data_IF_345134876307
#
_entry.id   IF_345134876307
#
_cell.length_a   1.000
_cell.length_b   1.000
_cell.length_c   1.000
_cell.angle_alpha   90.00
_cell.angle_beta   90.00
_cell.angle_gamma   90.00
#
_symmetry.space_group_name_H-M   'P 1'
#
loop_
_entity.id
_entity.type
_entity.pdbx_description
1 polymer ?
#
# COMPACT_ATOMS: atom_id res chain seq x y z
N UNK A 1 31.95 10.58 -30.43
CA UNK A 1 33.17 9.87 -29.88
C UNK A 1 32.43 7.97 -29.78
N UNK A 2 33.61 7.26 -30.35
CA UNK A 2 32.93 5.87 -30.79
C UNK A 2 32.41 5.68 -29.40
N UNK A 3 31.58 5.17 -29.35
CA UNK A 3 30.90 3.89 -28.29
C UNK A 3 31.89 3.11 -27.27
N UNK A 4 31.91 3.62 -26.38
CA UNK A 4 32.43 2.54 -25.47
C UNK A 4 31.71 0.99 -24.92
N UNK A 5 32.20 -0.01 -25.47
CA UNK A 5 31.79 -1.25 -25.06
C UNK A 5 32.69 -1.57 -23.88
N UNK A 6 31.96 -1.44 -22.82
CA UNK A 6 32.11 -1.86 -21.69
C UNK A 6 31.94 -3.60 -21.54
N UNK A 7 32.90 -4.81 -21.44
CA UNK A 7 32.78 -6.12 -21.73
C UNK A 7 32.67 -6.46 -20.00
N UNK A 8 31.62 -7.36 -19.74
CA UNK A 8 31.20 -7.82 -18.62
C UNK A 8 30.90 -9.52 -18.71
N UNK A 9 31.75 -10.02 -17.84
CA UNK A 9 31.34 -11.47 -17.60
C UNK A 9 30.09 -11.63 -17.27
N UNK A 10 29.31 -12.82 -18.18
CA UNK A 10 28.31 -13.11 -17.70
C UNK A 10 27.43 -13.44 -16.45
N UNK A 11 28.76 -14.69 -15.47
CA UNK A 11 28.95 -14.78 -13.92
C UNK A 11 28.60 -13.49 -13.46
N UNK A 12 29.66 -12.68 -13.79
CA UNK A 12 29.34 -11.18 -12.53
C UNK A 12 28.23 -10.10 -12.39
N UNK A 13 27.74 -9.95 -14.27
CA UNK A 13 26.27 -9.35 -14.39
C UNK A 13 25.06 -10.54 -14.01
N UNK A 14 24.74 -11.37 -14.29
CA UNK A 14 23.97 -12.26 -13.37
C UNK A 14 23.95 -12.07 -12.38
N UNK A 15 24.72 -12.47 -11.07
CA UNK A 15 24.51 -11.15 -10.16
C UNK A 15 23.76 -11.19 -9.30
N UNK A 16 24.95 -9.70 -10.14
CA UNK A 16 24.39 -8.04 -9.93
C UNK A 16 22.83 -8.12 -10.46
N UNK A 17 22.52 -8.02 -11.35
CA UNK A 17 21.35 -8.33 -11.90
C UNK A 17 19.98 -8.75 -11.09
N UNK A 18 20.68 -10.05 -10.80
CA UNK A 18 19.66 -10.61 -10.10
C UNK A 18 19.27 -10.43 -8.70
N UNK A 19 20.21 -9.65 -7.57
CA UNK A 19 20.53 -9.37 -6.36
C UNK A 19 19.78 -7.66 -6.58
N UNK A 20 20.17 -7.01 -7.69
CA UNK A 20 19.60 -5.43 -7.91
C UNK A 20 17.61 -5.75 -8.22
N UNK A 21 17.15 -6.71 -8.66
CA UNK A 21 15.73 -7.12 -8.91
C UNK A 21 15.12 -7.90 -7.82
N UNK A 22 16.10 -8.72 -6.77
CA UNK A 22 15.62 -9.36 -5.79
C UNK A 22 15.44 -8.23 -4.61
N UNK A 23 16.12 -7.34 -4.44
CA UNK A 23 16.26 -6.24 -3.14
C UNK A 23 14.80 -5.54 -3.61
N UNK A 24 14.74 -4.62 -5.00
CA UNK A 24 13.77 -3.97 -5.32
C UNK A 24 12.64 -4.81 -5.34
N UNK A 25 12.41 -6.05 -5.65
CA UNK A 25 10.65 -6.69 -5.35
C UNK A 25 10.91 -7.03 -3.74
N UNK A 26 11.76 -7.32 -3.09
CA UNK A 26 11.60 -7.71 -1.28
C UNK A 26 11.48 -5.77 -0.89
N UNK A 27 11.72 -5.26 -0.56
CA UNK A 27 11.31 -3.78 -0.41
C UNK A 27 10.36 -2.94 -1.11
N UNK A 28 10.41 -3.01 -2.61
CA UNK A 28 9.33 -2.37 -2.85
C UNK A 28 8.07 -2.55 -3.51
N UNK A 29 7.62 -4.07 -3.61
CA UNK A 29 6.76 -4.52 -3.71
C UNK A 29 6.26 -5.61 -2.72
N UNK A 30 6.41 -6.53 -2.93
CA UNK A 30 6.22 -7.79 -2.06
C UNK A 30 5.80 -7.59 -0.28
N UNK A 31 6.83 -7.21 0.26
CA UNK A 31 6.44 -7.27 1.71
C UNK A 31 6.20 -6.00 2.35
N UNK A 32 4.85 -5.84 2.96
CA UNK A 32 4.49 -4.80 3.50
C UNK A 32 5.53 -4.03 5.12
N UNK A 33 5.42 -2.80 4.90
CA UNK A 33 6.71 -1.90 6.01
C UNK A 33 6.00 -2.47 7.43
N UNK A 34 6.55 -2.89 8.55
CA UNK A 34 5.85 -3.34 9.87
C UNK A 34 5.65 -2.07 10.91
N UNK A 35 5.85 -0.98 10.34
CA UNK A 35 5.66 0.21 10.64
C UNK A 35 4.03 0.86 10.30
N UNK A 36 3.95 0.58 9.14
CA UNK A 36 2.07 1.17 9.08
C UNK A 36 1.57 -0.36 8.52
N UNK A 37 2.21 -1.43 8.28
CA UNK A 37 1.39 -2.70 7.50
C UNK A 37 0.93 -2.29 6.19
N UNK A 38 1.46 -1.79 5.29
CA UNK A 38 1.18 -1.64 4.04
C UNK A 38 2.31 -1.44 3.15
N UNK A 39 2.05 -2.48 2.10
CA UNK A 39 2.75 -2.32 0.59
C UNK A 39 2.38 -0.96 -0.07
N UNK A 40 4.09 -0.55 -0.97
CA UNK A 40 4.23 0.46 -1.57
C UNK A 40 2.82 1.06 -2.12
N UNK A 41 2.39 0.19 -3.26
CA UNK A 41 1.19 0.26 -4.11
C UNK A 41 -0.27 1.04 -3.06
N UNK A 42 -0.65 -0.09 -1.92
CA UNK A 42 -1.73 0.28 -0.73
C UNK A 42 -1.75 1.70 -0.24
N UNK A 43 0.11 2.25 -0.04
CA UNK A 43 0.48 3.41 0.34
C UNK A 43 0.07 4.90 -0.22
N UNK A 44 0.56 4.38 -1.48
CA UNK A 44 0.47 5.63 -2.61
C UNK A 44 -0.99 5.84 -2.92
N UNK A 45 -1.98 4.76 -3.10
CA UNK A 45 -3.53 4.84 -2.92
C UNK A 45 -4.19 5.74 -2.22
N UNK A 46 -3.41 5.33 -0.68
CA UNK A 46 -4.27 6.37 0.62
C UNK A 46 -3.83 7.16 0.58
N UNK A 47 -2.50 7.23 0.60
CA UNK A 47 -1.84 9.22 0.14
C UNK A 47 -2.43 9.72 -1.10
N UNK A 48 -2.42 9.14 -2.47
CA UNK A 48 -2.96 9.97 -3.15
C UNK A 48 -4.52 10.35 -3.24
N UNK A 49 -5.65 9.29 -2.90
CA UNK A 49 -6.90 9.71 -2.05
C UNK A 49 -6.78 10.95 -1.16
N UNK A 50 -5.92 11.02 -0.21
CA UNK A 50 -6.13 12.19 0.52
C UNK A 50 -5.01 13.60 -0.35
N UNK A 51 -4.81 13.41 -1.12
CA UNK A 51 -4.43 14.75 -1.90
C UNK A 51 -5.65 14.89 -3.03
N UNK A 52 -6.28 14.17 -2.86
CA UNK A 52 -7.60 14.34 -4.10
C UNK A 52 -8.55 15.23 -3.43
N UNK A 53 -8.38 14.89 -1.81
CA UNK A 53 -9.50 15.38 -0.86
C UNK A 53 -10.57 14.22 -0.54
N UNK A 54 -10.48 13.21 -0.83
CA UNK A 54 -11.64 11.99 -0.72
C UNK A 54 -11.85 11.49 0.66
N UNK A 55 -12.16 12.11 1.80
CA UNK A 55 -11.90 12.21 3.22
C UNK A 55 -13.56 11.52 3.25
N UNK A 56 -14.14 10.56 4.28
CA UNK A 56 -15.01 9.73 4.07
C UNK A 56 -16.48 10.92 4.50
N UNK A 57 -16.05 12.07 4.54
CA UNK A 57 -17.35 13.21 4.29
C UNK A 57 -17.78 13.24 3.26
N UNK A 58 -16.75 13.42 2.33
CA UNK A 58 -16.96 13.83 0.50
C UNK A 58 -17.36 13.15 -0.03
N UNK A 59 -18.03 13.17 -1.30
CA UNK A 59 -18.86 12.06 -2.40
C UNK A 59 -17.97 11.60 -2.66
N UNK A 60 -18.13 9.73 -3.18
CA UNK A 60 -16.91 9.22 -4.23
C UNK A 60 -16.69 9.38 -5.28
N UNK A 61 -15.66 9.03 -5.79
CA UNK A 61 -14.90 9.52 -7.07
C UNK A 61 -14.85 8.19 -8.10
N UNK A 62 -15.10 8.54 -9.34
CA UNK A 62 -14.77 7.31 -9.95
C UNK A 62 -13.15 6.95 -9.74
N UNK A 63 -13.38 5.30 -10.11
CA UNK A 63 -11.97 4.77 -9.52
C UNK A 63 -10.80 5.33 -10.19
N UNK A 64 -11.62 5.47 -11.40
CA UNK A 64 -10.29 5.75 -13.00
C UNK A 64 -9.29 6.93 -12.53
N UNK A 65 -10.17 7.90 -11.71
CA UNK A 65 -9.33 8.97 -11.64
C UNK A 65 -8.37 9.04 -10.60
N UNK A 66 -8.52 8.45 -9.60
CA UNK A 66 -8.03 8.05 -8.25
C UNK A 66 -6.44 6.95 -8.91
N UNK A 67 -6.77 6.02 -9.73
CA UNK A 67 -5.98 5.38 -10.42
C UNK A 67 -4.82 6.10 -11.28
N UNK A 68 -5.42 7.34 -12.26
CA UNK A 68 -4.50 7.72 -13.08
C UNK A 68 -3.85 8.97 -11.82
N UNK A 69 -4.03 9.70 -11.27
CA UNK A 69 -3.82 10.39 -10.01
C UNK A 69 -1.93 9.59 -9.22
N UNK A 70 -2.43 8.63 -8.53
CA UNK A 70 -2.01 7.46 -8.03
C UNK A 70 -0.40 7.00 -9.15
N UNK A 71 -0.85 6.67 -10.50
CA UNK A 71 0.39 6.05 -11.62
C UNK A 71 0.65 7.86 -11.95
N UNK A 72 0.27 8.87 -12.37
CA UNK A 72 1.16 9.79 -12.50
C UNK A 72 1.90 10.46 -11.96
N UNK A 73 1.87 10.54 -10.51
CA UNK A 73 2.27 10.55 -9.17
C UNK A 73 3.44 10.08 -8.64
N UNK A 74 2.84 8.74 -8.62
CA UNK A 74 3.75 7.63 -7.12
C UNK A 74 3.92 6.58 -7.61
N UNK A 75 3.65 5.57 -8.81
CA UNK A 75 3.96 4.96 -8.69
C UNK A 75 3.82 4.37 -10.30
N UNK A 76 4.63 3.67 -10.56
CA UNK A 76 4.78 3.71 -11.88
C UNK A 76 5.12 2.86 -12.82
N UNK A 77 3.81 2.14 -12.58
CA UNK A 77 3.75 0.82 -12.67
C UNK A 77 2.13 0.65 -13.57
N UNK A 78 1.60 -0.23 -13.70
CA UNK A 78 0.33 -1.24 -14.73
C UNK A 78 -0.70 -0.24 -13.61
N UNK A 79 -2.09 0.08 -14.24
CA UNK A 79 -3.12 0.85 -13.88
C UNK A 79 -3.52 -0.44 -13.10
N UNK A 80 -3.97 -1.58 -13.25
CA UNK A 80 -4.65 -2.59 -13.33
C UNK A 80 -4.34 -2.85 -11.66
N UNK A 81 -2.76 -3.12 -11.96
CA UNK A 81 -2.33 -3.31 -10.60
C UNK A 81 -2.94 -2.39 -9.11
N UNK A 82 -2.79 -0.83 -9.59
CA UNK A 82 -3.19 -0.03 -8.87
C UNK A 82 -4.55 -0.43 -8.18
N UNK A 83 -5.42 -0.49 -9.49
CA UNK A 83 -7.06 -0.67 -9.56
C UNK A 83 -7.17 -1.87 -8.32
N UNK A 84 -6.30 -3.31 -8.92
CA UNK A 84 -6.83 -4.17 -8.03
C UNK A 84 -6.17 -4.12 -6.41
N UNK A 85 -5.31 -3.52 -6.22
CA UNK A 85 -4.11 -2.94 -5.01
C UNK A 85 -5.77 -1.93 -4.01
N UNK A 86 -6.75 -1.41 -4.89
CA UNK A 86 -7.42 -0.28 -4.08
C UNK A 86 -8.83 -1.56 -4.43
N UNK A 87 -9.11 -1.98 -4.74
CA UNK A 87 -10.39 -3.15 -4.86
C UNK A 87 -10.20 -4.30 -3.54
N UNK A 88 -9.64 -4.40 -3.57
CA UNK A 88 -8.65 -5.56 -1.98
C UNK A 88 -8.86 -4.81 -0.97
N UNK A 89 -8.03 -3.69 -1.08
CA UNK A 89 -8.74 -2.56 0.45
C UNK A 89 -9.97 -2.04 0.49
N UNK A 90 -10.93 -2.42 -0.57
CA UNK A 90 -12.19 -1.93 -0.19
C UNK A 90 -13.07 -3.09 0.20
N UNK A 91 -12.96 -4.38 -0.38
CA UNK A 91 -13.31 -5.66 0.16
C UNK A 91 -13.56 -6.19 1.30
N UNK A 92 -14.73 -6.17 1.86
CA UNK A 92 -15.07 -6.69 3.49
C UNK A 92 -14.95 -7.83 3.46
N UNK A 93 -14.90 -9.35 2.59
CA UNK A 93 -14.62 -9.97 2.48
C UNK A 93 -12.91 -10.52 2.42
N UNK A 94 -11.98 -9.41 2.00
CA UNK A 94 -10.90 -9.46 1.83
C UNK A 94 -10.00 -9.39 3.18
N UNK A 95 -10.43 -7.86 3.39
CA UNK A 95 -9.60 -7.01 4.44
C UNK A 95 -10.67 -6.70 5.76
N UNK A 96 -10.19 -7.81 6.76
CA UNK A 96 -10.86 -7.15 7.91
C UNK A 96 -11.73 -5.67 8.55
N UNK A 97 -10.73 -5.16 8.22
CA UNK A 97 -11.12 -3.55 8.20
C UNK A 97 -10.68 -2.62 7.28
N UNK A 98 -11.81 -2.77 6.32
CA UNK A 98 -11.68 -1.83 4.83
C UNK A 98 -11.04 -0.45 5.12
N UNK A 99 -9.99 -0.40 4.31
CA UNK A 99 -9.53 1.48 4.10
C UNK A 99 -10.23 2.17 3.27
N UNK A 100 -10.73 1.43 2.39
CA UNK A 100 -11.53 2.21 1.02
C UNK A 100 -12.99 1.74 0.86
N UNK A 101 -14.00 3.47 1.01
CA UNK A 101 -15.33 2.93 0.76
C UNK A 101 -15.95 3.07 -0.47
N UNK A 102 -15.88 2.05 -1.09
CA UNK A 102 -16.36 1.64 -2.48
C UNK A 102 -17.52 1.52 -2.37
N UNK A 103 -17.93 2.35 -3.97
CA UNK A 103 -19.74 2.52 -4.47
C UNK A 103 -19.37 1.61 -6.21
N UNK A 104 -20.52 0.68 -6.31
CA UNK A 104 -20.82 0.12 -7.78
C UNK A 104 -19.84 -1.50 -7.18
N UNK A 105 -20.26 -2.33 -8.00
CA UNK A 105 -19.78 -3.66 -8.41
C UNK A 105 -18.04 -3.82 -8.26
N UNK A 106 -17.78 -4.38 -6.88
CA UNK A 106 -15.88 -4.45 -6.34
C UNK A 106 -16.02 -5.82 -6.02
N UNK A 107 -16.84 -6.84 -6.97
CA UNK A 107 -16.64 -8.47 -6.93
C UNK A 107 -17.43 -8.90 -5.58
N UNK A 108 -17.28 -10.00 -5.79
CA UNK A 108 -18.04 -11.37 -4.55
C UNK A 108 -17.11 -12.09 -4.06
N UNK A 109 -17.82 -13.00 -2.83
CA UNK A 109 -17.11 -14.32 -2.14
C UNK A 109 -17.09 -15.05 -3.42
N UNK A 110 -17.68 -14.97 -4.12
CA UNK A 110 -17.69 -16.22 -5.05
C UNK A 110 -16.73 -16.14 -6.36
N UNK A 111 -15.84 -14.72 -6.33
CA UNK A 111 -15.27 -15.29 -7.31
C UNK A 111 -15.60 -13.71 -8.44
N UNK A 112 -16.85 -13.34 -8.17
CA UNK A 112 -16.90 -12.57 -9.56
C UNK A 112 -15.82 -11.20 -9.35
N UNK A 113 -15.49 -11.35 -10.64
CA UNK A 113 -14.46 -9.64 -10.86
C UNK A 113 -14.94 -8.67 -10.49
N UNK A 114 -14.31 -7.31 -9.78
CA UNK A 114 -14.89 -6.19 -9.75
C UNK A 114 -15.27 -5.26 -11.17
N UNK A 115 -16.16 -4.64 -11.29
CA UNK A 115 -16.42 -4.04 -12.44
C UNK A 115 -15.10 -3.07 -12.85
N UNK A 116 -15.33 -2.90 -14.06
CA UNK A 116 -14.04 -2.03 -14.63
C UNK A 116 -13.80 -0.34 -14.15
N UNK A 117 -12.94 0.22 -13.73
CA UNK A 117 -12.50 1.41 -12.98
C UNK A 117 -13.33 2.76 -13.69
N UNK A 118 -13.92 2.42 -14.64
CA UNK A 118 -14.91 3.58 -15.09
C UNK A 118 -16.42 3.55 -14.58
N UNK A 119 -17.20 2.42 -14.23
CA UNK A 119 -18.15 2.18 -13.36
C UNK A 119 -18.00 2.13 -11.64
N UNK A 120 -16.93 1.97 -11.42
CA UNK A 120 -17.07 1.96 -10.03
C UNK A 120 -16.36 3.04 -9.39
N UNK A 121 -16.80 3.56 -8.43
CA UNK A 121 -16.43 4.97 -7.48
C UNK A 121 -15.57 4.47 -6.19
N UNK A 122 -15.00 5.43 -5.26
CA UNK A 122 -14.12 4.96 -4.10
C UNK A 122 -13.71 6.32 -3.46
N UNK A 123 -14.02 6.23 -2.23
CA UNK A 123 -13.62 7.40 -1.29
C UNK A 123 -12.37 6.63 0.16
N UNK A 124 -11.83 7.24 0.65
CA UNK A 124 -11.13 6.95 2.13
C UNK A 124 -12.29 6.27 3.33
N UNK A 125 -12.20 5.08 3.86
CA UNK A 125 -13.03 4.68 4.63
C UNK A 125 -12.76 5.41 5.87
N UNK A 126 -13.77 5.70 6.80
CA UNK A 126 -12.90 6.33 8.38
C UNK A 126 -11.91 5.81 8.78
N UNK A 127 -11.62 4.33 9.27
CA UNK A 127 -10.10 3.93 9.65
C UNK A 127 -9.09 4.89 9.16
N UNK A 128 -9.28 4.66 7.79
CA UNK A 128 -7.93 5.18 6.69
C UNK A 128 -7.64 6.58 7.30
N UNK A 129 -8.42 7.35 7.98
CA UNK A 129 -7.67 8.17 8.38
C UNK A 129 -6.87 8.73 9.32
N UNK A 130 -7.07 7.32 10.02
CA UNK A 130 -5.96 6.94 11.55
C UNK A 130 -4.37 6.87 10.84
N UNK A 131 -4.30 6.60 9.65
CA UNK A 131 -2.96 6.72 8.69
C UNK A 131 -2.45 8.42 8.39
N UNK A 132 -3.36 9.38 8.27
CA UNK A 132 -3.38 10.53 7.00
C UNK A 132 -3.61 11.37 8.13
N UNK A 133 -4.21 11.86 9.33
CA UNK A 133 -4.49 13.01 9.76
C UNK A 133 -3.30 13.54 10.44
N UNK A 134 -2.49 13.04 10.80
CA UNK A 134 -0.98 13.57 11.63
C UNK A 134 0.24 14.42 10.08
N UNK A 135 -0.29 13.79 9.45
CA UNK A 135 0.78 13.92 8.36
C UNK A 135 1.64 15.05 7.42
N UNK A 136 0.60 16.35 8.62
CA UNK A 136 0.74 17.51 8.42
C UNK A 136 1.93 17.88 9.15
N UNK A 137 1.94 17.10 10.46
CA UNK A 137 2.44 17.70 11.67
C UNK A 137 4.17 16.89 12.04
N UNK A 138 4.64 17.06 10.27
CA UNK A 138 5.77 16.37 10.39
C UNK A 138 6.45 15.31 11.42
N UNK A 139 5.38 14.25 11.01
CA UNK A 139 5.46 12.59 11.98
C UNK A 139 6.27 12.02 11.05
N UNK A 140 6.71 11.43 9.76
CA UNK A 140 6.80 10.84 9.12
C UNK A 140 8.21 11.51 7.96
N UNK A 141 9.06 10.89 7.81
CA UNK A 141 10.34 11.54 6.60
C UNK A 141 9.49 11.39 5.20
N UNK A 142 9.71 12.12 3.88
CA UNK A 142 8.95 12.27 2.83
C UNK A 142 10.36 11.64 2.15
N UNK A 143 10.41 11.28 0.97
CA UNK A 143 11.13 10.78 0.22
C UNK A 143 11.04 11.34 -1.20
N UNK A 144 11.87 11.66 -2.55
CA UNK A 144 11.65 11.92 -3.56
C UNK A 144 10.66 10.74 -4.41
N UNK A 145 9.25 11.36 -5.09
CA UNK A 145 8.75 9.94 -5.85
C UNK A 145 10.03 10.08 -7.19
N UNK A 146 9.38 8.92 -7.90
CA UNK A 146 9.73 8.19 -8.69
C UNK A 146 10.89 9.19 -10.13
N UNK A 147 9.97 10.04 -10.30
CA UNK A 147 10.64 11.20 -11.51
C UNK A 147 11.35 12.32 -10.57
N UNK A 148 11.35 12.27 -8.75
CA UNK A 148 12.06 13.65 -8.18
C UNK A 148 11.55 14.97 -8.25
N UNK A 149 10.06 14.70 -8.78
CA UNK A 149 9.36 16.16 -9.05
C UNK A 149 8.50 16.50 -7.66
N UNK A 150 8.04 15.55 -7.23
CA UNK A 150 7.17 15.52 -5.82
C UNK A 150 7.79 14.73 -4.54
N UNK A 151 7.28 14.87 -3.83
CA UNK A 151 7.90 14.29 -2.57
C UNK A 151 6.22 12.58 -2.56
N UNK A 152 6.64 12.13 -1.16
CA UNK A 152 5.63 10.90 -1.07
C UNK A 152 6.22 10.14 0.22
N UNK A 153 5.13 10.48 1.53
CA UNK A 153 5.64 9.70 2.52
C UNK A 153 6.48 8.02 3.10
N UNK A 154 7.59 7.99 3.22
CA UNK A 154 8.20 7.05 3.36
C UNK A 154 7.23 5.56 3.44
N UNK A 155 6.68 5.82 5.07
CA UNK A 155 5.14 5.34 5.97
C UNK A 155 4.44 6.49 6.08
N UNK A 156 3.36 5.64 6.59
CA UNK A 156 1.90 6.75 7.27
C UNK A 156 2.45 6.19 8.57
N UNK A 157 1.57 7.67 9.17
CA UNK A 157 1.27 7.62 10.69
C UNK A 157 0.40 6.82 11.42
N UNK A 158 0.68 5.62 10.93
CA UNK A 158 -0.71 4.70 11.56
C UNK A 158 -1.33 4.44 13.14
N UNK A 159 -2.45 4.72 13.44
CA UNK A 159 -1.99 5.23 15.09
C UNK A 159 -2.80 3.72 15.68
N UNK A 160 -3.05 2.58 15.13
CA UNK A 160 -3.10 1.21 15.24
C UNK A 160 -1.87 0.36 14.55
N UNK A 161 -2.29 -0.48 15.20
CA UNK A 161 -1.20 -1.96 14.93
C UNK A 161 -1.74 -2.42 13.89
N UNK A 162 -1.88 -1.39 12.51
CA UNK A 162 -2.42 -2.52 11.23
C UNK A 162 -2.16 -3.65 10.48
N UNK A 163 -1.04 -4.00 10.86
CA UNK A 163 -0.42 -5.19 9.77
C UNK A 163 -0.76 -6.31 10.66
N UNK A 164 -0.70 -6.24 12.01
CA UNK A 164 -1.93 -7.83 12.41
C UNK A 164 -3.52 -7.36 12.22
N UNK A 165 -3.85 -6.13 12.41
CA UNK A 165 -5.32 -5.75 12.54
C UNK A 165 -5.87 -6.61 11.07
N UNK A 166 -5.88 -6.04 10.03
CA UNK A 166 -5.98 -6.38 8.90
C UNK A 166 -4.64 -7.90 8.31
N UNK A 167 -3.92 -8.38 8.58
CA UNK A 167 -2.86 -8.99 8.38
C UNK A 167 -2.22 -8.58 7.50
N UNK A 168 -1.24 -9.71 6.51
CA UNK A 168 -0.30 -9.52 5.66
C UNK A 168 -0.05 -10.84 4.67
N UNK A 169 -0.25 -10.32 3.76
CA UNK A 169 0.17 -11.52 2.44
C UNK A 169 0.66 -11.18 1.36
N UNK A 170 2.32 -11.48 1.14
CA UNK A 170 3.15 -11.43 0.21
C UNK A 170 4.45 -12.60 -0.44
N UNK A 171 4.50 -13.18 -1.40
CA UNK A 171 5.33 -13.71 -2.47
C UNK A 171 6.94 -12.51 -2.75
N UNK A 172 7.49 -12.94 -2.24
CA UNK A 172 8.72 -12.12 -2.79
C UNK A 172 10.13 -13.22 -3.54
N UNK A 173 11.01 -12.39 -3.51
CA UNK A 173 12.03 -13.35 -4.01
C UNK A 173 12.82 -14.28 -3.03
N UNK A 174 12.39 -15.29 -2.95
CA UNK A 174 12.96 -16.31 -1.37
C UNK A 174 12.36 -16.44 -0.40
N UNK A 175 11.11 -15.39 -0.32
CA UNK A 175 10.74 -15.28 1.07
C UNK A 175 9.40 -15.42 0.42
N UNK A 176 8.71 -15.28 1.82
CA UNK A 176 6.71 -15.13 1.65
C UNK A 176 6.48 -14.82 3.25
N UNK A 177 5.79 -13.82 2.99
CA UNK A 177 5.00 -13.49 4.54
C UNK A 177 3.25 -13.64 4.48
N UNK A 178 2.80 -14.34 5.39
CA UNK A 178 1.44 -14.35 5.66
C UNK A 178 1.20 -14.23 7.33
N UNK A 179 0.63 -13.10 7.46
CA UNK A 179 0.31 -12.83 8.50
C UNK A 179 -1.77 -12.72 9.24
N UNK A 180 -2.23 -13.42 9.82
CA UNK A 180 -3.49 -13.35 9.71
C UNK A 180 -4.15 -12.41 10.21
N UNK A 181 -5.20 -12.03 10.06
CA UNK A 181 -6.07 -10.63 10.86
C UNK A 181 -6.82 -11.16 12.08
N UNK A 182 -6.29 -10.16 12.91
CA UNK A 182 -6.83 -10.09 14.01
C UNK A 182 -7.42 -8.88 14.71
N UNK A 183 -8.27 -9.36 16.32
CA UNK A 183 -9.38 -8.44 16.31
C UNK A 183 -8.48 -7.29 16.95
N UNK A 184 -9.12 -5.85 16.62
CA UNK A 184 -8.75 -4.58 16.87
C UNK A 184 -8.46 -4.28 18.46
N UNK A 185 -9.95 -4.82 18.91
CA UNK A 185 -10.05 -4.84 20.98
C UNK A 185 -8.73 -5.73 21.20
N UNK A 186 -8.97 -6.30 20.86
CA UNK A 186 -7.52 -7.34 21.63
C UNK A 186 -6.30 -7.07 21.09
N UNK A 187 -6.01 -6.55 20.21
CA UNK A 187 -4.78 -6.08 19.87
C UNK A 187 -4.43 -4.83 20.94
N UNK A 188 -5.45 -3.58 20.82
CA UNK A 188 -5.08 -2.57 21.44
C UNK A 188 -5.47 -2.91 22.99
N UNK A 189 -5.55 -3.90 23.01
CA UNK A 189 -5.56 -4.74 24.54
C UNK A 189 -4.28 -5.28 25.08
N UNK A 190 -3.95 -5.89 24.11
CA UNK A 190 -2.64 -6.27 24.30
C UNK A 190 -1.32 -5.72 24.20
N UNK A 191 -1.58 -4.52 23.38
CA UNK A 191 -0.66 -3.97 23.10
C UNK A 191 -0.27 -2.93 25.27
N UNK A 192 -1.11 -2.37 25.40
CA UNK A 192 -1.64 -1.82 26.72
C UNK A 192 -1.03 -2.51 27.50
N UNK A 193 -1.80 -3.80 27.58
CA UNK A 193 -0.55 -5.14 28.40
C UNK A 193 0.35 -5.12 28.23
N UNK A 194 1.25 -4.78 27.11
CA UNK A 194 2.27 -4.85 26.81
C UNK A 194 3.63 -3.62 27.46
N UNK A 195 3.02 -2.28 27.31
CA UNK A 195 3.07 -1.02 27.35
C UNK A 195 3.23 -1.30 29.27
N UNK A 196 2.60 -2.24 29.68
CA UNK A 196 2.50 -2.39 31.66
C UNK A 196 3.68 -3.53 31.77
N UNK A 197 3.48 -3.90 30.94
CA UNK A 197 4.89 -5.11 31.17
C UNK A 197 5.63 -5.75 30.38
N UNK A 198 6.57 -4.84 30.19
CA UNK A 198 7.53 -5.10 29.13
C UNK A 198 8.41 -6.36 28.82
N UNK A 199 7.97 -7.50 29.19
CA UNK A 199 8.24 -8.93 29.29
C UNK A 199 7.75 -9.56 29.27
N UNK A 200 5.96 -9.28 29.08
CA UNK A 200 4.94 -10.33 29.00
C UNK A 200 5.50 -11.88 27.07
#
# INVERSE_FOLDING_TARGET
>A
MPERIELAFIEEEMEQSYIDYAISVIRGRAIPDVRDGLKPVQRRILYGMRELGLTPNRPHRKSARIVGEVLGKYHPHGDMAVYEAMVGLAQPFTTRYPLIDGQGNFGSVDGDEPAAMRYTEARLAPIAMEFLEELDEETVDFVPNFDGSLQEPEVLPVRFPHVLANGAWGISVGMTTQIPPHNLRELIQATLYLLDHPQA
#
